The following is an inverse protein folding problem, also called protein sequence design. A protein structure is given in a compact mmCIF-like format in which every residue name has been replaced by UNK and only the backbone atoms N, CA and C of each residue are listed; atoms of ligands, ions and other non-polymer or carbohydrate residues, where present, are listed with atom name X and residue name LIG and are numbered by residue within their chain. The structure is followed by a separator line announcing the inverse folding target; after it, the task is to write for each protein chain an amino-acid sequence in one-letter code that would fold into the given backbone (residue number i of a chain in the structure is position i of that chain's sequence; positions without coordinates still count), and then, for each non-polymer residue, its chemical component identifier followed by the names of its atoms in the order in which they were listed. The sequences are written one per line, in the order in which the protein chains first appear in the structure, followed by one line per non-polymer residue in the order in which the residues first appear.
data_IF_423086003830
#
_entry.id   IF_423086003830
#
_cell.length_a   1.000
_cell.length_b   1.000
_cell.length_c   1.000
_cell.angle_alpha   90.00
_cell.angle_beta   90.00
_cell.angle_gamma   90.00
#
_symmetry.space_group_name_H-M   'P 1'
#
loop_
_entity.id
_entity.type
_entity.pdbx_description
1 polymer ?
#
# COMPACT_ATOMS: atom_id res chain seq x y z
N UNK A 1 -4.25 15.51 -2.49
CA UNK A 1 -3.25 14.51 -3.23
C UNK A 1 -4.22 13.70 -4.11
N UNK A 2 -5.53 12.87 -3.48
CA UNK A 2 -6.33 11.99 -4.48
C UNK A 2 -6.84 13.37 -5.79
N UNK A 3 -7.44 14.04 -5.27
CA UNK A 3 -7.98 14.71 -6.42
C UNK A 3 -6.83 15.50 -8.00
N UNK A 4 -5.83 15.60 -7.64
CA UNK A 4 -4.44 15.71 -8.40
C UNK A 4 -3.89 14.53 -9.06
N UNK A 5 -4.33 13.16 -8.56
CA UNK A 5 -3.88 11.77 -9.32
C UNK A 5 -4.94 12.18 -10.31
N UNK A 6 -6.13 12.14 -10.11
CA UNK A 6 -7.59 11.81 -11.02
C UNK A 6 -7.03 12.92 -12.00
N UNK A 7 -6.99 14.28 -12.01
CA UNK A 7 -6.91 15.04 -12.24
C UNK A 7 -5.60 15.12 -13.62
N UNK A 8 -4.44 14.30 -13.02
CA UNK A 8 -3.07 14.10 -14.02
C UNK A 8 -3.51 13.11 -14.85
N UNK A 9 -3.99 11.43 -14.38
CA UNK A 9 -4.00 10.26 -15.02
C UNK A 9 -5.44 10.24 -15.20
N UNK A 10 -6.48 10.93 -15.02
CA UNK A 10 -7.73 10.21 -15.62
C UNK A 10 -8.25 9.40 -14.76
N UNK A 11 -7.57 8.43 -13.87
CA UNK A 11 -7.86 7.03 -13.03
C UNK A 11 -8.72 7.67 -11.59
N UNK A 12 -9.80 6.65 -11.71
CA UNK A 12 -10.20 6.28 -10.60
C UNK A 12 -9.33 6.15 -9.29
N UNK A 13 -8.95 6.73 -7.63
CA UNK A 13 -8.50 6.13 -7.16
C UNK A 13 -9.66 5.58 -5.49
N UNK A 14 -9.32 4.06 -5.81
CA UNK A 14 -9.80 2.97 -5.10
C UNK A 14 -9.59 2.68 -3.97
N UNK A 15 -10.44 3.65 -2.82
CA UNK A 15 -10.41 3.43 -1.54
C UNK A 15 -11.16 1.69 -0.57
N UNK A 16 -9.90 1.06 -0.22
CA UNK A 16 -10.24 -0.42 -0.21
C UNK A 16 -10.07 -0.55 1.63
N UNK A 17 -10.92 -0.62 2.30
CA UNK A 17 -10.98 -0.45 3.62
C UNK A 17 -11.27 -1.82 4.39
N UNK A 18 -10.60 -2.23 5.08
CA UNK A 18 -10.99 -3.14 6.73
C UNK A 18 -12.13 -3.15 6.74
N UNK A 19 -12.62 -4.29 6.45
CA UNK A 19 -14.16 -4.60 7.20
C UNK A 19 -14.35 -5.79 8.38
N UNK A 20 -14.97 -5.96 9.60
CA UNK A 20 -15.17 -6.77 10.50
C UNK A 20 -16.51 -6.70 10.28
N UNK A 21 -17.34 -8.07 10.32
CA UNK A 21 -18.52 -8.17 10.27
C UNK A 21 -19.81 -7.20 9.39
N UNK A 22 -18.98 -6.71 8.43
CA UNK A 22 -19.39 -5.44 7.47
C UNK A 22 -19.69 -4.48 7.72
N UNK A 23 -18.57 -3.90 8.99
CA UNK A 23 -18.50 -2.42 9.21
C UNK A 23 -16.47 -2.22 9.17
N UNK A 24 -16.46 -0.88 8.85
CA UNK A 24 -14.96 -0.42 9.02
C UNK A 24 -14.91 -0.66 10.09
N UNK A 25 -13.35 -1.30 10.68
CA UNK A 25 -12.64 -1.10 11.87
C UNK A 25 -11.48 -0.73 11.72
N UNK A 26 -10.83 0.31 12.19
CA UNK A 26 -9.76 1.05 11.58
C UNK A 26 -9.01 0.05 13.07
N UNK A 27 -7.60 0.26 12.73
CA UNK A 27 -6.47 -0.29 13.83
C UNK A 27 -6.66 0.40 15.43
N UNK A 28 -6.87 1.40 15.60
CA UNK A 28 -7.64 1.96 16.72
C UNK A 28 -8.65 1.53 17.70
N UNK A 29 -10.09 1.72 16.67
CA UNK A 29 -10.91 0.76 17.05
C UNK A 29 -10.34 -0.73 17.70
N UNK A 30 -10.22 -1.33 16.78
CA UNK A 30 -9.34 -2.19 17.32
C UNK A 30 -8.62 -2.87 18.59
N UNK A 31 -7.90 -1.92 18.51
CA UNK A 31 -6.67 -2.06 19.94
C UNK A 31 -7.48 -1.77 21.06
N UNK A 32 -7.99 -0.41 20.86
CA UNK A 32 -9.08 -0.32 22.32
C UNK A 32 -10.33 -1.00 22.62
N UNK A 33 -10.89 -2.10 21.80
CA UNK A 33 -11.66 -2.96 21.95
C UNK A 33 -10.96 -4.55 22.35
N UNK A 34 -9.80 -4.69 21.78
CA UNK A 34 -9.17 -5.52 22.39
C UNK A 34 -8.14 -5.84 23.70
N UNK A 35 -8.26 -4.18 24.13
CA UNK A 35 -7.39 -3.41 25.32
C UNK A 35 -5.81 -4.25 24.74
N UNK A 36 -5.63 -3.84 23.74
CA UNK A 36 -4.12 -4.40 23.33
C UNK A 36 -3.47 -3.60 22.22
N UNK A 37 -2.08 -2.72 22.60
CA UNK A 37 -1.05 -2.33 21.55
C UNK A 37 -1.09 -3.15 20.80
N UNK A 38 -0.90 -2.64 19.45
CA UNK A 38 0.14 -3.67 17.73
C UNK A 38 1.47 -4.23 18.51
N UNK A 39 1.35 -5.34 18.34
CA UNK A 39 2.76 -6.13 18.56
C UNK A 39 3.21 -6.11 17.55
N UNK A 40 4.95 -5.44 17.90
CA UNK A 40 5.64 -5.59 16.95
C UNK A 40 6.89 -6.99 17.07
N UNK A 41 6.42 -7.66 18.01
CA UNK A 41 6.97 -9.08 18.60
C UNK A 41 7.81 -9.38 17.37
N UNK A 42 8.82 -10.15 17.29
CA UNK A 42 9.32 -11.17 16.88
C UNK A 42 9.08 -10.57 14.99
N UNK A 43 9.12 -9.08 14.95
CA UNK A 43 8.90 -8.86 13.38
C UNK A 43 7.91 -8.79 12.75
N UNK A 44 6.93 -9.43 13.22
CA UNK A 44 5.36 -9.66 13.16
C UNK A 44 4.66 -8.54 12.79
N UNK A 45 4.59 -7.94 11.49
CA UNK A 45 3.33 -6.91 11.07
C UNK A 45 2.13 -7.28 11.32
N UNK A 46 1.34 -7.66 11.98
CA UNK A 46 -0.20 -8.26 12.23
C UNK A 46 -0.71 -7.38 12.02
N UNK A 47 -0.61 -6.00 12.36
CA UNK A 47 -1.61 -4.90 11.95
C UNK A 47 -1.52 -4.06 10.29
N UNK A 48 -0.37 -4.64 9.79
CA UNK A 48 0.10 -4.04 8.20
C UNK A 48 -0.56 -5.34 7.57
N UNK A 49 -0.70 -6.51 7.71
CA UNK A 49 -1.16 -7.76 6.83
C UNK A 49 -2.59 -7.06 7.27
N UNK A 50 -3.31 -7.24 8.46
CA UNK A 50 -4.75 -7.29 8.47
C UNK A 50 -5.58 -6.14 7.84
N UNK A 51 -4.76 -5.00 8.37
CA UNK A 51 -5.30 -3.99 7.25
C UNK A 51 -5.30 -3.44 6.50
N UNK A 52 -3.85 -3.60 5.37
CA UNK A 52 -3.85 -2.83 4.17
C UNK A 52 -3.56 -4.47 3.47
N UNK A 53 -2.95 -5.29 3.98
CA UNK A 53 -2.64 -6.53 2.77
C UNK A 53 -3.74 -7.16 2.49
N UNK A 54 -4.31 -7.74 3.42
CA UNK A 54 -5.77 -9.04 3.40
C UNK A 54 -6.90 -7.97 2.39
N UNK A 55 -7.41 -6.32 2.93
CA UNK A 55 -7.93 -6.31 2.68
C UNK A 55 -7.56 -5.41 0.99
N UNK A 56 -6.73 -5.84 0.71
CA UNK A 56 -6.27 -5.00 -0.93
C UNK A 56 -6.31 -6.71 -1.93
N UNK A 57 -5.47 -7.30 -1.36
CA UNK A 57 -5.75 -8.90 -2.07
C UNK A 57 -7.06 -9.02 -2.15
N UNK A 58 -8.24 -8.83 -1.40
CA UNK A 58 -9.50 -9.59 -1.19
C UNK A 58 -10.15 -8.63 -2.63
N UNK A 59 -9.82 -7.54 -2.14
CA UNK A 59 -10.57 -6.65 -3.35
C UNK A 59 -9.91 -6.91 -4.82
N UNK A 60 -8.63 -6.77 -5.38
CA UNK A 60 -8.06 -7.06 -6.02
C UNK A 60 -8.44 -8.67 -6.83
N UNK A 61 -8.72 -9.97 -6.12
CA UNK A 61 -8.54 -11.16 -6.52
C UNK A 61 -10.43 -10.91 -6.83
N UNK A 62 -11.58 -10.16 -6.24
CA UNK A 62 -12.46 -9.77 -7.04
C UNK A 62 -12.70 -9.45 -8.02
N UNK A 63 -11.76 -7.97 -7.99
CA UNK A 63 -11.76 -7.18 -9.39
C UNK A 63 -11.15 -7.87 -10.59
N UNK A 64 -10.04 -9.27 -10.51
CA UNK A 64 -9.42 -10.13 -11.28
C UNK A 64 -10.39 -10.90 -11.71
N UNK A 65 -10.84 -11.66 -10.84
CA UNK A 65 -12.65 -12.36 -11.39
C UNK A 65 -13.59 -11.95 -12.33
N UNK A 66 -14.01 -10.20 -11.88
CA UNK A 66 -15.17 -9.89 -12.60
C UNK A 66 -14.76 -9.28 -13.92
N UNK A 67 -13.28 -9.22 -14.22
CA UNK A 67 -12.58 -8.74 -15.23
C UNK A 67 -11.88 -9.59 -15.97
N UNK A 68 -11.86 -10.87 -15.78
CA UNK A 68 -11.03 -12.55 -16.31
C UNK A 68 -9.91 -11.85 -16.65
N UNK A 69 -9.29 -10.99 -15.80
CA UNK A 69 -7.97 -11.00 -15.66
C UNK A 69 -6.75 -11.93 -14.59
N UNK A 70 -5.99 -12.46 -15.18
CA UNK A 70 -5.01 -14.09 -14.61
C UNK A 70 -3.90 -13.71 -13.72
N UNK A 71 -2.91 -12.59 -14.10
CA UNK A 71 -2.59 -12.15 -13.50
C UNK A 71 -2.39 -10.69 -13.16
N UNK A 72 -1.74 -9.54 -12.06
CA UNK A 72 -1.47 -8.44 -12.58
C UNK A 72 -0.04 -8.14 -11.81
N UNK A 73 0.60 -7.05 -11.95
CA UNK A 73 1.74 -6.10 -11.84
C UNK A 73 1.00 -4.86 -10.63
N UNK A 74 1.63 -5.32 -9.57
CA UNK A 74 1.85 -4.15 -8.48
C UNK A 74 3.11 -3.40 -8.27
N UNK A 75 3.00 -2.29 -8.31
CA UNK A 75 3.64 -1.28 -8.32
C UNK A 75 4.15 -0.90 -6.90
N UNK A 76 5.11 -1.30 -6.28
CA UNK A 76 5.49 -0.77 -4.80
C UNK A 76 6.32 0.05 -4.46
N UNK A 77 6.11 1.26 -3.63
CA UNK A 77 6.88 2.56 -3.43
C UNK A 77 8.01 2.59 -2.46
N UNK A 78 8.52 1.00 -3.00
CA UNK A 78 10.17 1.22 -1.95
C UNK A 78 11.12 2.41 -2.83
N UNK A 79 11.57 3.32 -2.12
CA UNK A 79 12.66 3.63 -3.14
C UNK A 79 14.17 2.99 -2.84
N UNK A 80 14.88 3.31 -3.27
CA UNK A 80 16.57 2.53 -3.93
C UNK A 80 17.41 2.19 -2.41
N UNK A 81 16.95 3.54 -1.28
CA UNK A 81 17.92 2.90 -0.13
C UNK A 81 16.56 1.88 0.69
N UNK A 82 15.82 1.86 0.19
CA UNK A 82 14.66 0.09 0.65
C UNK A 82 15.05 -1.31 -0.06
N UNK A 83 15.77 -1.09 -1.22
CA UNK A 83 16.06 -2.11 -1.97
C UNK A 83 16.11 -3.17 -1.15
N UNK A 84 17.15 -3.66 0.16
CA UNK A 84 17.29 -4.57 0.78
C UNK A 84 15.69 -5.63 1.60
N UNK A 85 14.50 -4.46 1.42
CA UNK A 85 12.92 -4.58 1.92
C UNK A 85 12.40 -5.60 0.52
N UNK A 86 13.28 -5.87 -0.60
CA UNK A 86 12.24 -6.08 -1.45
C UNK A 86 12.46 -8.24 -1.36
N UNK A 87 11.58 -8.93 -2.12
CA UNK A 87 10.85 -9.75 -1.49
C UNK A 87 10.03 -10.24 -3.00
N UNK A 88 10.57 -11.56 -3.69
CA UNK A 88 9.20 -12.21 -4.30
C UNK A 88 8.15 -12.40 -3.70
N UNK A 89 6.90 -11.91 -5.11
CA UNK A 89 5.50 -12.49 -4.39
C UNK A 89 5.53 -13.70 -4.10
N UNK A 90 4.71 -14.11 -2.90
CA UNK A 90 4.56 -15.65 -2.34
C UNK A 90 3.30 -15.93 -3.26
N UNK A 91 2.81 -15.61 -4.33
CA UNK A 91 1.25 -15.50 -4.70
C UNK A 91 1.19 -15.14 -6.22
N UNK A 92 0.66 -16.51 -6.98
CA UNK A 92 1.23 -16.94 -8.30
C UNK A 92 0.63 -15.74 -9.19
N UNK A 93 -0.67 -14.97 -8.75
CA UNK A 93 -1.39 -14.25 -9.24
C UNK A 93 -1.11 -12.91 -9.16
N UNK A 94 0.00 -12.47 -9.25
CA UNK A 94 0.92 -11.12 -8.68
C UNK A 94 2.15 -10.88 -8.54
N UNK A 95 2.91 -9.78 -9.39
CA UNK A 95 4.44 -9.45 -9.44
C UNK A 95 4.64 -8.70 -9.16
N UNK A 96 5.57 -7.60 -8.07
CA UNK A 96 5.97 -6.83 -7.70
C UNK A 96 6.89 -6.34 -8.48
N UNK A 97 6.69 -5.00 -8.69
CA UNK A 97 7.48 -3.99 -9.35
C UNK A 97 7.73 -2.89 -8.33
N UNK A 98 9.22 -2.65 -8.74
CA UNK A 98 9.79 -1.87 -7.76
C UNK A 98 10.25 -0.44 -8.33
N UNK A 99 9.51 0.26 -9.21
CA UNK A 99 9.94 1.54 -10.45
C UNK A 99 10.66 3.03 -9.64
N UNK A 100 10.50 2.88 -8.74
CA UNK A 100 11.69 3.44 -7.90
C UNK A 100 13.19 3.13 -7.06
N UNK A 101 13.59 1.91 -7.49
CA UNK A 101 14.50 1.01 -7.23
C UNK A 101 15.40 0.67 -8.45
N UNK A 102 14.28 0.61 -9.61
CA UNK A 102 14.83 0.37 -10.95
C UNK A 102 15.28 1.59 -11.54
N UNK A 103 14.73 2.41 -11.18
CA UNK A 103 15.15 3.81 -11.43
C UNK A 103 16.27 5.18 -10.57
N UNK A 104 16.87 4.00 -9.77
CA UNK A 104 17.76 4.68 -8.35
C UNK A 104 17.14 6.28 -7.54
N UNK A 105 16.14 6.31 -7.43
CA UNK A 105 15.08 7.17 -7.06
C UNK A 105 15.33 6.64 -5.54
N UNK A 106 16.22 7.81 -4.34
CA UNK A 106 15.97 7.76 -3.30
C UNK A 106 15.05 8.59 -2.58
N UNK A 107 15.21 8.81 -1.51
CA UNK A 107 14.22 9.45 -0.70
C UNK A 107 14.10 11.04 -1.07
N UNK A 108 15.17 11.59 -0.91
CA UNK A 108 15.32 12.75 -1.72
C UNK A 108 14.79 13.44 -3.11
N UNK A 109 15.08 12.72 -4.15
CA UNK A 109 14.88 12.29 -5.38
C UNK A 109 13.21 12.40 -5.03
N UNK A 110 12.75 11.67 -4.66
CA UNK A 110 11.20 11.85 -4.85
C UNK A 110 10.37 12.98 -3.98
N UNK A 111 11.03 13.65 -2.49
CA UNK A 111 10.65 14.55 -2.15
C UNK A 111 11.04 15.51 -3.10
N UNK A 112 11.77 15.94 -3.61
CA UNK A 112 12.03 17.19 -4.93
C UNK A 112 11.42 17.22 -6.40
N UNK A 113 11.23 15.87 -6.52
CA UNK A 113 9.90 15.35 -7.52
C UNK A 113 8.55 15.97 -6.72
N UNK A 114 8.19 15.53 -5.81
CA UNK A 114 7.09 16.01 -5.19
C UNK A 114 6.92 17.69 -5.27
N UNK A 115 8.28 18.09 -4.55
CA UNK A 115 7.95 19.79 -4.63
C UNK A 115 8.04 20.41 -6.20
N UNK A 116 8.25 20.11 -6.91
CA UNK A 116 8.86 20.63 -8.06
C UNK A 116 7.49 20.60 -9.39
N UNK A 117 6.34 19.39 -8.73
CA UNK A 117 4.98 19.38 -9.09
C UNK A 117 3.93 20.17 -8.29
N UNK A 118 4.65 21.35 -7.16
CA UNK A 118 3.81 21.69 -6.45
C UNK A 118 2.52 21.11 -5.37
N UNK A 119 3.13 20.01 -4.98
CA UNK A 119 2.27 19.02 -4.33
C UNK A 119 2.66 18.83 -2.22
N UNK A 120 2.20 19.13 -1.85
CA UNK A 120 2.63 19.03 -0.45
C UNK A 120 3.34 17.76 -0.35
N UNK A 121 4.19 17.87 0.16
CA UNK A 121 4.96 16.36 1.37
C UNK A 121 4.24 15.54 2.48
N UNK A 122 3.86 14.24 1.60
CA UNK A 122 3.47 13.69 2.74
C UNK A 122 4.14 12.98 3.66
N UNK A 123 3.10 13.20 5.06
CA UNK A 123 4.31 12.99 6.38
C UNK A 123 4.58 11.68 6.13
N UNK A 124 5.70 11.14 6.57
CA UNK A 124 5.92 10.25 7.22
C UNK A 124 5.13 9.44 7.82
N UNK A 125 4.34 8.17 7.38
CA UNK A 125 3.50 6.65 8.16
C UNK A 125 4.75 6.15 9.02
N UNK A 126 4.41 6.27 10.15
CA UNK A 126 5.11 5.91 11.10
C UNK A 126 4.15 4.31 11.08
N UNK A 127 4.86 3.15 10.80
CA UNK A 127 4.61 1.84 11.07
C UNK A 127 6.10 0.83 10.25
#
# INVERSE_FOLDING_TARGET
MQAKVREWWGMEIIIVKSLRKGVHEGLENECLRQSRLPSLAYGFRGCSIKHKTEPFNKWVRKWMKENDVKHIVKAVGFDAGEAHRIKPSPLPWHTNWYPLVDWQWYREDCIEAIKRHGLPQPAKSSC
#
